data_IF_572336387255
#
_entry.id   IF_572336387255
#
_cell.length_a   1.000
_cell.length_b   1.000
_cell.length_c   1.000
_cell.angle_alpha   90.00
_cell.angle_beta   90.00
_cell.angle_gamma   90.00
#
_symmetry.space_group_name_H-M   'P 1'
#
loop_
_entity.id
_entity.type
_entity.pdbx_description
1 polymer ?
#
# COMPACT_ATOMS: atom_id res chain seq x y z
N UNK A 1 -8.65 9.48 16.85
CA UNK A 1 -8.37 10.68 15.79
C UNK A 1 -8.11 9.79 14.45
N UNK A 2 -8.87 10.30 13.42
CA UNK A 2 -7.99 10.00 12.34
C UNK A 2 -7.49 11.43 11.54
N UNK A 3 -6.64 11.58 11.30
CA UNK A 3 -6.29 12.81 10.76
C UNK A 3 -6.15 12.76 9.20
N UNK A 4 -7.23 13.09 7.96
CA UNK A 4 -7.80 12.96 7.05
C UNK A 4 -6.62 14.47 6.82
N UNK A 5 -5.59 13.91 6.06
CA UNK A 5 -4.17 15.09 5.18
C UNK A 5 -3.65 14.39 4.33
N UNK A 6 -3.54 14.85 3.27
CA UNK A 6 -3.45 14.57 2.09
C UNK A 6 -2.27 13.74 1.86
N UNK A 7 -1.38 13.38 2.17
CA UNK A 7 -0.13 12.65 2.32
C UNK A 7 0.46 11.27 3.00
N UNK A 8 -0.65 10.89 3.58
CA UNK A 8 -0.12 9.48 4.50
C UNK A 8 -0.87 8.70 3.40
N UNK A 9 0.52 7.31 2.86
CA UNK A 9 0.07 5.87 3.36
C UNK A 9 -1.73 5.29 4.30
N UNK A 10 -2.28 5.69 3.57
CA UNK A 10 -3.31 5.34 4.04
C UNK A 10 -3.02 3.64 4.66
N UNK A 11 -2.90 3.77 5.99
CA UNK A 11 -2.69 2.60 6.31
C UNK A 11 -3.30 1.09 6.51
N UNK A 12 -4.45 1.71 6.05
CA UNK A 12 -5.94 0.98 5.29
C UNK A 12 -5.32 -0.26 3.88
N UNK A 13 -4.09 0.50 3.11
CA UNK A 13 -4.01 0.02 1.93
C UNK A 13 -2.72 -0.89 2.01
N UNK A 14 -1.78 -0.51 3.47
CA UNK A 14 -0.86 -1.43 3.29
C UNK A 14 -1.13 -3.26 4.22
N UNK A 15 -2.08 -2.35 4.90
CA UNK A 15 -3.19 -3.73 5.56
C UNK A 15 -3.96 -4.95 4.50
N UNK A 16 -4.54 -3.93 3.83
CA UNK A 16 -5.30 -4.42 2.76
C UNK A 16 -4.09 -5.20 1.54
N UNK A 17 -3.18 -4.57 1.19
CA UNK A 17 -2.06 -5.31 0.40
C UNK A 17 -1.62 -6.77 1.22
N UNK A 18 -1.12 -6.55 2.61
CA UNK A 18 -1.02 -7.63 3.47
C UNK A 18 -1.65 -8.94 3.35
N UNK A 19 -3.00 -8.36 4.01
CA UNK A 19 -4.23 -9.52 3.90
C UNK A 19 -4.70 -10.03 2.48
N UNK A 20 -4.72 -9.47 1.83
CA UNK A 20 -5.49 -9.64 0.37
C UNK A 20 -4.84 -9.98 -0.97
N UNK A 21 -3.66 -9.78 -0.84
CA UNK A 21 -2.46 -9.81 -1.80
C UNK A 21 -3.25 -8.94 -2.84
N UNK A 22 -4.05 -8.01 -2.77
CA UNK A 22 -4.71 -7.59 -3.68
C UNK A 22 -4.61 -6.04 -3.64
N UNK A 23 -3.56 -4.88 -3.94
CA UNK A 23 -3.97 -3.46 -4.01
C UNK A 23 -3.74 -2.36 -5.24
N UNK A 24 -4.56 -3.05 -6.18
CA UNK A 24 -4.78 -2.15 -7.42
C UNK A 24 -4.76 -0.50 -6.95
N UNK A 25 -4.19 0.30 -7.42
CA UNK A 25 -4.09 1.94 -7.52
C UNK A 25 -4.01 2.37 -5.84
N UNK A 26 -3.45 1.46 -5.04
CA UNK A 26 -2.83 2.03 -3.46
C UNK A 26 -1.72 2.84 -3.63
N UNK A 27 -1.87 3.74 -2.97
CA UNK A 27 -0.92 4.96 -2.90
C UNK A 27 0.04 4.44 -1.53
N UNK A 28 1.12 3.55 -1.65
CA UNK A 28 2.26 2.79 -1.06
C UNK A 28 3.70 3.94 -1.46
N UNK A 29 3.67 5.08 -1.32
CA UNK A 29 4.59 6.07 -1.50
C UNK A 29 4.77 5.87 0.00
N UNK A 30 6.79 6.33 0.06
CA UNK A 30 7.05 6.30 0.89
C UNK A 30 7.14 4.87 2.28
N UNK A 31 6.45 4.13 1.51
CA UNK A 31 6.00 2.58 2.43
C UNK A 31 7.51 1.92 2.11
N UNK A 32 7.94 1.29 3.48
CA UNK A 32 9.16 0.54 3.35
C UNK A 32 8.31 -1.13 3.09
N UNK A 33 8.82 -1.78 2.01
CA UNK A 33 8.50 -2.77 1.28
C UNK A 33 9.83 -3.89 1.05
N UNK A 34 10.68 -3.11 1.49
CA UNK A 34 11.80 -4.04 1.84
C UNK A 34 11.55 -5.26 1.88
N UNK A 35 11.90 -6.97 1.78
CA UNK A 35 11.74 -7.88 2.37
C UNK A 35 10.27 -8.38 2.32
N UNK A 36 9.50 -7.25 1.89
CA UNK A 36 8.11 -8.06 1.52
C UNK A 36 7.51 -9.00 0.56
N UNK A 37 7.16 -10.20 1.10
CA UNK A 37 6.48 -11.04 -0.30
C UNK A 37 5.63 -10.47 -1.00
N UNK A 38 5.87 -10.04 -2.13
CA UNK A 38 5.11 -9.93 -3.44
C UNK A 38 5.04 -10.39 -4.51
N UNK A 39 5.05 -11.86 -4.28
CA UNK A 39 5.34 -12.50 -5.23
C UNK A 39 3.30 -12.95 -5.02
N UNK A 40 2.61 -13.09 -6.36
CA UNK A 40 1.46 -12.96 -6.58
C UNK A 40 0.15 -12.21 -6.48
N UNK A 41 1.33 -10.80 -5.86
CA UNK A 41 0.58 -9.62 -5.12
C UNK A 41 -0.04 -8.73 -6.32
N UNK A 42 -1.43 -8.10 -6.29
CA UNK A 42 -1.80 -7.37 -7.61
C UNK A 42 -1.58 -5.93 -7.00
N UNK A 43 -0.21 -5.34 -7.46
CA UNK A 43 0.30 -3.94 -7.06
C UNK A 43 0.05 -2.94 -8.24
N UNK A 44 -1.20 -3.24 -9.54
CA UNK A 44 -1.16 -2.61 -10.52
C UNK A 44 -1.56 -1.07 -10.56
N UNK A 45 -1.01 -0.11 -11.21
CA UNK A 45 -1.17 1.12 -11.14
C UNK A 45 -0.75 1.82 -9.64
N UNK A 46 -0.33 1.06 -8.61
CA UNK A 46 -0.31 1.56 -7.23
C UNK A 46 0.88 2.55 -7.14
N UNK A 47 0.71 3.42 -6.05
CA UNK A 47 2.02 4.56 -6.47
C UNK A 47 2.86 4.49 -5.42
N UNK A 48 4.18 4.09 -5.78
CA UNK A 48 5.43 3.65 -5.03
C UNK A 48 6.65 4.98 -4.95
N UNK A 49 6.48 6.02 -5.31
CA UNK A 49 6.79 7.28 -5.34
C UNK A 49 7.03 8.19 -4.18
#
# INVERSE_FOLDING_TARGET
MVISGPLAMDQSDLDTLLATKHCPKCDLSGADLSGTNLIGVNISGANLE
#
